data_IF_040664348624
#
_entry.id   IF_040664348624
#
_cell.length_a   1.000
_cell.length_b   1.000
_cell.length_c   1.000
_cell.angle_alpha   90.00
_cell.angle_beta   90.00
_cell.angle_gamma   90.00
#
_symmetry.space_group_name_H-M   'P 1'
#
loop_
_entity.id
_entity.type
_entity.pdbx_description
1 polymer ?
#
# COMPACT_ATOMS: atom_id res chain seq x y z
N UNK A 1 -6.79 44.85 -28.30
CA UNK A 1 -5.95 43.72 -28.57
C UNK A 1 -6.87 42.64 -29.95
N UNK A 2 -6.56 42.51 -31.31
CA UNK A 2 -7.52 42.09 -31.95
C UNK A 2 -8.11 41.01 -31.48
N UNK A 3 -9.22 40.41 -31.89
CA UNK A 3 -9.76 39.09 -31.71
C UNK A 3 -9.06 37.79 -32.48
N UNK A 4 -9.13 38.29 -33.43
CA UNK A 4 -7.95 36.94 -34.53
C UNK A 4 -6.28 36.97 -33.69
N UNK A 5 -5.51 37.94 -32.67
CA UNK A 5 -4.38 37.63 -32.33
C UNK A 5 -4.39 36.49 -30.92
N UNK A 6 -5.78 37.38 -30.37
CA UNK A 6 -6.22 36.39 -29.31
C UNK A 6 -6.59 34.99 -29.69
N UNK A 7 -7.32 34.43 -30.58
CA UNK A 7 -7.87 32.94 -31.31
C UNK A 7 -6.57 32.24 -31.14
N UNK A 8 -5.49 32.99 -31.97
CA UNK A 8 -4.32 32.27 -32.15
C UNK A 8 -3.16 32.08 -30.91
N UNK A 9 -3.14 33.13 -29.96
CA UNK A 9 -2.82 32.47 -28.73
C UNK A 9 -3.48 31.59 -28.11
N UNK A 10 -4.91 31.21 -28.34
CA UNK A 10 -6.06 30.54 -27.56
C UNK A 10 -5.37 29.06 -28.00
N UNK A 11 -5.83 29.01 -29.64
CA UNK A 11 -5.53 27.87 -30.48
C UNK A 11 -3.86 27.28 -30.32
N UNK A 12 -2.59 28.45 -29.84
CA UNK A 12 -1.30 27.57 -29.68
C UNK A 12 -1.21 27.23 -28.27
N UNK A 13 -1.86 27.78 -27.37
CA UNK A 13 -1.71 27.06 -25.80
C UNK A 13 -2.68 25.36 -25.82
N UNK A 14 -4.00 25.85 -26.90
CA UNK A 14 -4.53 24.81 -26.32
C UNK A 14 -4.07 23.62 -27.69
N UNK A 15 -3.15 23.71 -28.31
CA UNK A 15 -2.09 22.61 -28.97
C UNK A 15 -1.18 22.37 -27.96
N UNK A 16 -0.42 23.44 -27.42
CA UNK A 16 0.62 23.39 -26.65
C UNK A 16 0.36 22.09 -25.60
N UNK A 17 -1.19 22.53 -24.56
CA UNK A 17 -1.30 21.73 -23.87
C UNK A 17 -1.75 20.10 -24.19
N UNK A 18 -1.92 19.94 -25.02
CA UNK A 18 -2.62 18.88 -25.99
C UNK A 18 -1.31 18.11 -26.21
N UNK A 19 -0.45 18.29 -26.45
CA UNK A 19 1.05 18.33 -26.97
C UNK A 19 1.74 17.58 -25.71
N UNK A 20 1.59 18.39 -24.59
CA UNK A 20 2.02 17.98 -23.35
C UNK A 20 1.52 16.95 -22.37
N UNK A 21 -0.06 16.99 -22.27
CA UNK A 21 -0.54 15.93 -22.13
C UNK A 21 -0.33 14.57 -22.42
N UNK A 22 -0.53 14.65 -24.05
CA UNK A 22 0.14 13.26 -24.94
C UNK A 22 1.67 12.74 -23.88
N UNK A 23 2.63 13.67 -24.21
CA UNK A 23 3.81 13.19 -23.57
C UNK A 23 3.51 12.83 -21.85
N UNK A 24 2.87 13.60 -21.43
CA UNK A 24 2.56 12.90 -20.29
C UNK A 24 2.14 11.90 -20.16
N UNK A 25 1.32 11.38 -21.05
CA UNK A 25 0.52 10.01 -20.58
C UNK A 25 1.31 8.76 -21.18
N UNK A 26 2.49 9.03 -22.09
CA UNK A 26 3.74 7.99 -22.84
C UNK A 26 4.28 7.94 -21.55
N UNK A 27 4.83 9.10 -21.26
CA UNK A 27 5.71 8.75 -19.98
C UNK A 27 5.05 8.05 -18.18
N UNK A 28 3.95 8.43 -18.17
CA UNK A 28 2.99 7.70 -17.47
C UNK A 28 2.52 6.14 -17.71
N UNK A 29 2.66 5.75 -18.72
CA UNK A 29 2.31 4.88 -19.36
C UNK A 29 3.88 3.65 -19.49
N UNK A 30 5.02 4.14 -19.89
CA UNK A 30 6.27 3.46 -19.85
C UNK A 30 7.13 2.96 -18.54
N UNK A 31 6.69 4.46 -18.20
CA UNK A 31 7.92 5.21 -17.05
C UNK A 31 7.17 4.60 -14.97
N UNK A 32 6.20 5.20 -15.13
CA UNK A 32 5.64 4.74 -13.88
C UNK A 32 4.83 3.45 -13.34
N UNK A 33 4.58 2.83 -14.38
CA UNK A 33 4.24 1.76 -14.13
C UNK A 33 4.65 0.44 -12.29
N UNK A 34 6.07 0.40 -13.38
CA UNK A 34 7.29 -0.26 -12.57
C UNK A 34 7.82 0.47 -11.35
N UNK A 35 7.17 1.28 -11.15
CA UNK A 35 8.04 2.69 -9.94
C UNK A 35 6.91 2.27 -8.71
N UNK A 36 5.73 2.16 -9.06
CA UNK A 36 4.18 2.16 -8.88
C UNK A 36 4.19 0.50 -8.14
N UNK A 37 4.41 -0.50 -8.50
CA UNK A 37 3.77 -1.59 -8.42
C UNK A 37 4.96 -2.29 -7.37
N UNK A 38 4.82 -1.36 -6.13
CA UNK A 38 6.03 -1.64 -4.83
C UNK A 38 5.66 -1.54 -3.42
N UNK A 39 6.03 -2.84 -2.67
CA UNK A 39 5.14 -2.75 -1.19
C UNK A 39 5.49 -0.86 -0.72
N UNK A 40 4.21 -0.68 0.07
CA UNK A 40 3.74 0.65 0.79
C UNK A 40 4.87 0.74 1.89
N UNK A 41 5.95 2.02 1.84
CA UNK A 41 6.22 2.29 3.48
C UNK A 41 5.66 2.52 4.33
N UNK A 42 4.28 2.58 4.55
CA UNK A 42 3.04 2.85 5.53
C UNK A 42 2.34 1.62 5.93
N UNK A 43 2.90 0.87 6.34
CA UNK A 43 1.77 -0.57 7.05
C UNK A 43 1.90 -0.49 8.04
N UNK A 44 0.86 -1.02 8.79
CA UNK A 44 0.26 -0.86 10.19
C UNK A 44 -0.86 -1.35 9.65
N UNK A 45 -0.59 -2.88 10.33
CA UNK A 45 -1.44 -3.50 10.07
C UNK A 45 -1.80 -4.80 11.28
N UNK A 46 -3.25 -4.95 12.33
CA UNK A 46 -3.26 -6.19 13.31
C UNK A 46 -4.23 -7.33 12.57
N UNK A 47 -3.64 -8.48 12.31
CA UNK A 47 -4.05 -9.30 11.81
C UNK A 47 -4.26 -10.40 12.97
N UNK A 48 -5.73 -10.95 12.88
CA UNK A 48 -6.01 -11.67 14.30
C UNK A 48 -7.03 -12.98 13.18
N UNK A 49 -6.26 -14.36 14.01
CA UNK A 49 -6.85 -15.39 12.98
C UNK A 49 -7.47 -16.27 14.48
N UNK A 50 -8.51 -16.90 14.55
CA UNK A 50 -9.23 -17.19 15.14
C UNK A 50 -9.62 -19.21 15.02
N UNK A 51 -9.38 -19.96 15.93
CA UNK A 51 -9.68 -21.40 16.23
C UNK A 51 -9.56 -21.99 17.32
N UNK A 52 -9.05 -23.24 16.88
CA UNK A 52 -8.85 -24.50 18.72
C UNK A 52 -7.76 -24.89 18.45
N UNK A 53 -7.45 -25.72 19.37
CA UNK A 53 -5.79 -26.52 19.68
C UNK A 53 -5.96 -26.68 20.97
N UNK A 54 -4.62 -27.64 20.89
CA UNK A 54 -4.38 -28.44 21.95
C UNK A 54 -2.88 -27.91 23.01
N UNK A 55 -3.43 -27.67 24.36
CA UNK A 55 -2.18 -26.61 24.69
C UNK A 55 -1.58 -27.38 25.87
N UNK A 56 -0.40 -26.72 26.09
CA UNK A 56 0.33 -27.45 27.38
C UNK A 56 -0.30 -26.13 28.56
N UNK A 57 -0.67 -26.63 29.45
CA UNK A 57 -0.93 -25.33 30.80
C UNK A 57 0.16 -24.97 31.28
N UNK A 58 0.36 -23.58 30.92
CA UNK A 58 1.76 -23.29 31.43
C UNK A 58 1.67 -23.21 32.98
N UNK A 59 0.60 -23.40 34.05
CA UNK A 59 0.34 -23.62 35.22
C UNK A 59 1.07 -24.66 35.51
N UNK A 60 0.84 -25.84 34.66
CA UNK A 60 1.61 -27.38 34.94
C UNK A 60 2.93 -27.51 35.35
N UNK A 61 3.95 -26.29 34.64
CA UNK A 61 5.51 -26.36 34.92
C UNK A 61 5.68 -26.20 36.17
N UNK A 62 5.02 -26.18 37.30
CA UNK A 62 5.29 -25.84 38.78
C UNK A 62 4.98 -27.03 39.12
N UNK A 63 4.03 -28.00 38.63
CA UNK A 63 3.73 -29.04 39.16
C UNK A 63 4.27 -30.40 39.18
N UNK A 64 4.26 -31.43 39.46
CA UNK A 64 4.41 -33.06 39.25
C UNK A 64 4.34 -33.68 38.11
N UNK A 65 3.29 -33.01 37.36
CA UNK A 65 2.45 -33.52 36.27
C UNK A 65 2.54 -32.15 35.25
N UNK A 66 3.05 -32.31 33.85
CA UNK A 66 2.40 -32.08 32.89
C UNK A 66 0.91 -32.05 32.34
N UNK A 67 -0.04 -31.20 32.11
CA UNK A 67 -1.40 -31.07 31.68
C UNK A 67 -1.33 -30.10 30.71
N UNK A 68 -2.04 -31.48 29.50
CA UNK A 68 -2.55 -30.70 28.08
C UNK A 68 -3.86 -30.36 28.10
N UNK A 69 -4.38 -29.24 27.91
CA UNK A 69 -5.95 -29.37 27.44
C UNK A 69 -6.08 -29.52 25.87
N UNK A 70 -7.21 -30.30 25.58
CA UNK A 70 -7.48 -30.54 24.35
C UNK A 70 -8.68 -29.64 24.37
N UNK A 71 -8.81 -29.21 22.93
CA UNK A 71 -9.85 -28.44 21.56
C UNK A 71 -10.07 -26.96 23.06
N UNK A 72 -9.08 -26.19 23.50
CA UNK A 72 -9.14 -24.86 23.89
C UNK A 72 -8.90 -23.67 22.81
N UNK A 73 -9.67 -22.87 23.13
CA UNK A 73 -9.77 -21.91 22.35
C UNK A 73 -8.30 -20.83 21.94
N UNK A 74 -8.04 -20.55 20.83
CA UNK A 74 -7.03 -19.84 20.43
C UNK A 74 -6.94 -19.01 19.18
N UNK A 75 -6.18 -17.75 20.20
CA UNK A 75 -6.37 -16.79 18.65
C UNK A 75 -4.45 -16.08 18.07
N UNK A 76 -4.57 -16.30 17.01
CA UNK A 76 -3.24 -15.55 16.69
C UNK A 76 -3.54 -14.31 16.41
N UNK A 77 -2.16 -13.74 17.27
CA UNK A 77 -2.25 -11.55 16.34
C UNK A 77 -0.63 -11.82 15.64
N UNK A 78 -0.72 -11.04 14.87
CA UNK A 78 0.06 -10.78 14.28
C UNK A 78 0.15 -9.17 13.99
N UNK A 79 1.13 -8.23 14.67
CA UNK A 79 1.20 -7.25 14.44
C UNK A 79 2.45 -7.19 13.31
N UNK A 80 2.16 -5.82 12.07
CA UNK A 80 2.74 -5.55 11.07
C UNK A 80 3.16 -3.75 11.28
N UNK A 81 4.44 -4.01 11.67
CA UNK A 81 5.07 -2.40 11.01
C UNK A 81 5.82 -2.00 10.25
N UNK A 82 6.03 -1.07 9.68
CA UNK A 82 7.83 -0.57 8.81
C UNK A 82 8.36 0.35 9.55
N UNK A 83 10.13 -0.51 10.00
CA UNK A 83 11.23 -0.08 10.48
C UNK A 83 11.55 0.56 9.75
N UNK A 84 12.80 1.03 10.15
CA UNK A 84 14.29 1.48 9.28
C UNK A 84 15.40 0.36 9.08
N UNK A 85 15.76 -0.05 7.88
CA UNK A 85 15.63 1.36 6.79
C UNK A 85 14.63 0.86 5.59
N UNK A 86 13.39 2.02 5.26
CA UNK A 86 13.19 1.79 4.73
C UNK A 86 12.77 3.24 3.63
N UNK A 87 13.03 2.87 2.41
CA UNK A 87 13.21 3.84 1.30
C UNK A 87 13.02 3.64 -0.29
N UNK A 88 13.07 4.00 -1.17
CA UNK A 88 12.55 3.47 -2.50
C UNK A 88 12.66 1.99 -3.37
N UNK A 89 13.88 1.49 -2.57
CA UNK A 89 14.30 -0.21 -3.04
C UNK A 89 13.89 -1.26 -1.95
N UNK A 90 13.93 -0.87 -0.82
CA UNK A 90 13.80 -1.83 0.55
C UNK A 90 12.67 -1.39 1.70
N UNK A 91 12.23 -2.03 2.18
CA UNK A 91 11.72 -1.74 3.44
C UNK A 91 11.41 -3.11 4.29
N UNK A 92 12.17 -2.20 5.72
CA UNK A 92 12.22 -3.10 6.41
C UNK A 92 10.70 -3.37 7.63
N UNK A 93 10.09 -4.79 7.68
CA UNK A 93 8.43 -4.91 7.80
C UNK A 93 9.50 -5.84 9.17
N UNK A 94 8.68 -5.45 10.61
CA UNK A 94 8.62 -5.76 12.17
C UNK A 94 7.78 -7.20 12.48
N UNK A 95 7.59 -7.88 12.73
CA UNK A 95 6.25 -8.50 12.94
C UNK A 95 6.30 -9.04 14.13
N UNK A 96 5.65 -8.91 15.19
CA UNK A 96 5.30 -9.18 16.33
C UNK A 96 3.75 -10.08 15.82
N UNK A 97 3.65 -11.74 16.62
CA UNK A 97 3.52 -12.90 16.43
C UNK A 97 2.98 -13.48 17.84
N UNK A 98 1.64 -13.63 17.80
CA UNK A 98 1.55 -13.92 19.36
C UNK A 98 0.32 -15.16 19.09
N UNK A 99 0.36 -16.35 19.96
CA UNK A 99 -0.63 -17.14 19.91
C UNK A 99 -1.04 -17.20 21.66
N UNK A 100 -2.39 -17.03 21.66
CA UNK A 100 -3.05 -17.17 22.90
C UNK A 100 -4.29 -17.63 23.36
N UNK A 101 -4.67 -18.16 24.78
CA UNK A 101 -5.47 -19.10 25.13
C UNK A 101 -6.66 -17.86 24.74
N UNK A 102 -8.35 -17.82 24.15
CA UNK A 102 -8.61 -17.06 24.71
C UNK A 102 -9.82 -16.98 25.99
N UNK A 103 -9.28 -18.19 26.54
CA UNK A 103 -10.68 -18.75 27.87
C UNK A 103 -9.34 -18.91 29.07
N UNK A 104 -8.08 -17.39 28.85
CA UNK A 104 -7.28 -17.53 29.73
C UNK A 104 -7.36 -16.35 30.27
N UNK A 105 -7.21 -15.45 31.21
CA UNK A 105 -6.88 -13.61 31.26
C UNK A 105 -5.14 -13.54 31.23
N UNK A 106 -5.07 -12.14 30.92
CA UNK A 106 -3.44 -11.59 30.64
C UNK A 106 -2.69 -12.88 29.99
N UNK A 107 -1.44 -12.60 30.82
CA UNK A 107 -0.59 -13.27 29.86
C UNK A 107 -0.23 -14.76 30.18
N UNK A 108 -1.82 -15.29 31.34
CA UNK A 108 -1.12 -16.93 31.90
C UNK A 108 -1.74 -17.32 30.79
N UNK A 109 -2.98 -16.75 29.34
CA UNK A 109 -3.53 -17.12 27.99
C UNK A 109 -1.96 -17.56 27.11
N UNK A 110 -0.64 -16.38 27.28
CA UNK A 110 0.11 -16.37 26.56
C UNK A 110 0.85 -18.01 25.80
N UNK A 111 0.80 -18.50 24.73
CA UNK A 111 1.59 -19.71 24.63
C UNK A 111 3.22 -19.65 23.47
N UNK A 112 2.95 -18.62 22.70
CA UNK A 112 3.83 -18.74 21.76
C UNK A 112 3.78 -16.85 21.63
N UNK A 113 4.88 -16.33 21.29
CA UNK A 113 5.38 -14.92 21.02
C UNK A 113 6.76 -15.19 20.38
N UNK A 114 6.71 -14.33 18.96
CA UNK A 114 7.73 -14.04 18.50
C UNK A 114 7.89 -12.65 17.95
N UNK A 115 8.97 -11.68 17.68
CA UNK A 115 9.20 -10.80 16.63
C UNK A 115 10.22 -11.36 15.96
N UNK A 116 10.19 -11.00 14.68
CA UNK A 116 10.60 -11.19 13.29
C UNK A 116 11.11 -9.66 12.37
N UNK A 117 11.92 -9.55 12.56
CA UNK A 117 12.64 -8.41 11.82
C UNK A 117 13.14 -8.88 10.27
N UNK A 118 12.36 -8.06 9.36
CA UNK A 118 13.09 -8.45 8.00
C UNK A 118 12.98 -7.51 6.86
N UNK A 119 13.90 -7.28 6.33
CA UNK A 119 14.29 -6.40 5.03
C UNK A 119 13.89 -6.85 3.57
N UNK A 120 12.85 -6.30 2.77
CA UNK A 120 12.29 -6.74 2.11
C UNK A 120 12.80 -5.88 0.30
N UNK A 121 13.18 -6.37 -0.32
CA UNK A 121 13.01 -5.27 -2.03
C UNK A 121 11.63 -5.29 -1.96
N UNK A 122 11.67 -4.06 -2.42
CA UNK A 122 10.08 -3.57 -2.30
C UNK A 122 8.85 -4.14 -3.36
N UNK A 123 9.60 -4.60 -4.62
CA UNK A 123 9.94 -4.83 -6.23
C UNK A 123 9.15 -6.25 -5.79
N UNK A 124 10.16 -6.79 -4.95
CA UNK A 124 10.08 -8.50 -5.51
C UNK A 124 9.63 -9.08 -4.06
N UNK A 125 9.70 -8.33 -3.51
CA UNK A 125 9.19 -9.07 -1.95
C UNK A 125 9.91 -9.81 -1.31
N UNK A 126 11.18 -10.40 -2.14
CA UNK A 126 12.40 -11.23 -1.38
C UNK A 126 13.11 -9.92 -0.48
N UNK A 127 13.55 -11.49 0.42
CA UNK A 127 14.53 -10.71 1.24
C UNK A 127 15.68 -9.98 1.06
N UNK A 128 16.87 -9.32 2.03
CA UNK A 128 17.41 -8.79 0.84
C UNK A 128 18.76 -9.09 1.86
N UNK A 129 19.24 -10.51 1.83
CA UNK A 129 20.37 -10.90 2.44
C UNK A 129 21.59 -10.85 1.91
N UNK A 130 22.69 -10.62 2.34
CA UNK A 130 24.05 -10.36 1.98
C UNK A 130 25.11 -11.57 2.87
N UNK A 131 26.33 -11.52 2.01
CA UNK A 131 27.19 -12.13 3.37
C UNK A 131 27.84 -11.40 4.25
N UNK A 132 27.49 -9.74 4.71
CA UNK A 132 28.14 -9.20 5.36
C UNK A 132 26.24 -8.58 6.24
N UNK A 133 25.41 -8.82 5.79
CA UNK A 133 23.93 -8.35 6.03
C UNK A 133 22.92 -9.88 6.44
N UNK A 134 22.56 -10.16 7.06
CA UNK A 134 21.56 -11.15 7.30
C UNK A 134 20.39 -11.13 6.44
N UNK A 135 19.72 -9.62 6.43
CA UNK A 135 18.67 -9.07 5.69
C UNK A 135 17.57 -9.47 6.65
N UNK A 136 17.52 -9.61 8.17
CA UNK A 136 16.69 -9.71 8.86
C UNK A 136 17.23 -10.21 10.40
N UNK A 137 16.39 -10.52 11.11
CA UNK A 137 16.56 -10.78 12.93
C UNK A 137 15.48 -11.35 13.45
N UNK A 138 15.63 -11.83 14.63
CA UNK A 138 14.62 -12.63 15.33
C UNK A 138 15.10 -12.13 16.66
N UNK A 139 13.99 -11.69 17.44
CA UNK A 139 13.80 -11.23 19.44
C UNK A 139 14.56 -12.56 19.92
N UNK A 140 15.54 -12.55 20.69
CA UNK A 140 15.87 -13.26 21.43
C UNK A 140 14.55 -14.03 22.28
N UNK A 141 14.17 -15.03 22.28
CA UNK A 141 13.58 -15.31 23.66
C UNK A 141 13.71 -14.62 25.22
N UNK A 142 12.51 -14.78 25.39
CA UNK A 142 12.40 -14.16 26.86
C UNK A 142 11.32 -14.11 27.74
N UNK A 143 11.61 -14.11 28.98
CA UNK A 143 9.77 -14.76 30.39
C UNK A 143 9.37 -13.24 29.89
N UNK A 144 8.34 -13.30 30.64
CA UNK A 144 7.08 -12.53 30.47
C UNK A 144 7.32 -11.62 31.58
N UNK A 145 8.51 -12.18 32.55
CA UNK A 145 9.35 -11.15 33.89
C UNK A 145 10.29 -10.62 33.54
N UNK A 146 11.05 -10.82 32.27
CA UNK A 146 11.70 -9.96 31.83
C UNK A 146 11.78 -8.52 31.71
N UNK A 147 12.47 -7.79 32.40
CA UNK A 147 12.69 -6.17 32.00
C UNK A 147 13.60 -5.49 31.23
N UNK A 148 14.55 -6.54 30.81
CA UNK A 148 15.89 -5.88 30.20
C UNK A 148 14.95 -5.69 28.98
N UNK A 149 16.06 -4.86 27.96
CA UNK A 149 15.76 -4.15 26.34
C UNK A 149 15.60 -5.49 25.59
N UNK A 150 14.59 -5.80 24.81
CA UNK A 150 14.89 -6.85 23.70
C UNK A 150 15.56 -6.85 23.06
N UNK A 151 16.40 -8.22 22.64
CA UNK A 151 17.49 -8.46 21.83
C UNK A 151 17.46 -8.76 20.60
N UNK A 152 17.74 -8.41 19.57
CA UNK A 152 17.56 -8.57 18.10
C UNK A 152 18.97 -9.82 17.94
N UNK A 153 18.35 -10.79 17.78
CA UNK A 153 19.57 -11.71 16.85
C UNK A 153 19.86 -11.69 15.46
N UNK A 154 20.64 -11.45 14.88
CA UNK A 154 20.72 -11.63 13.61
C UNK A 154 20.30 -12.73 12.79
N UNK A 155 20.00 -12.99 11.50
CA UNK A 155 19.05 -13.97 11.14
C UNK A 155 18.81 -14.26 9.80
N UNK A 156 19.40 -14.99 8.89
CA UNK A 156 19.83 -14.79 7.55
C UNK A 156 18.28 -15.00 7.20
N UNK A 157 17.71 -14.14 6.66
CA UNK A 157 16.12 -14.39 5.70
C UNK A 157 16.53 -14.31 4.15
N UNK A 158 15.80 -15.74 3.49
CA UNK A 158 15.97 -15.57 2.44
C UNK A 158 14.55 -15.76 2.05
N UNK A 159 14.11 -15.77 1.13
CA UNK A 159 12.88 -15.44 0.03
C UNK A 159 11.56 -14.93 0.89
N UNK A 160 10.81 -15.12 0.29
CA UNK A 160 9.15 -14.16 0.74
C UNK A 160 9.43 -14.37 2.21
N UNK A 161 8.25 -12.87 2.75
CA UNK A 161 8.11 -13.20 3.76
C UNK A 161 7.11 -11.99 4.35
N UNK A 162 5.72 -12.81 4.81
CA UNK A 162 4.74 -11.54 5.07
C UNK A 162 3.79 -10.99 3.95
N UNK A 163 4.53 -11.15 3.02
CA UNK A 163 3.63 -10.75 1.76
C UNK A 163 4.43 -11.45 0.11
N UNK A 164 3.27 -11.53 -1.04
CA UNK A 164 3.95 -11.63 -2.12
C UNK A 164 3.76 -10.71 -3.27
N UNK A 165 5.14 -10.79 -3.87
CA UNK A 165 5.15 -9.34 -5.11
C UNK A 165 4.11 -8.88 -5.81
N UNK A 166 4.11 -7.42 -6.15
CA UNK A 166 2.91 -7.50 -7.07
C UNK A 166 2.96 -8.28 -8.23
N UNK A 167 2.03 -8.10 -8.79
CA UNK A 167 1.70 -9.50 -10.14
C UNK A 167 2.08 -10.61 -9.68
N UNK A 168 1.77 -11.17 -8.36
CA UNK A 168 1.99 -12.60 -8.38
C UNK A 168 1.76 -13.32 -9.26
N UNK A 169 2.30 -14.60 -9.61
CA UNK A 169 2.84 -15.52 -10.85
C UNK A 169 2.11 -16.71 -10.61
N UNK A 170 1.50 -17.71 -10.85
CA UNK A 170 0.80 -18.61 -10.38
C UNK A 170 2.71 -20.00 -10.29
N UNK A 171 3.42 -19.63 -9.78
CA UNK A 171 4.75 -20.81 -9.24
C UNK A 171 4.90 -21.16 -7.84
N UNK A 172 5.70 -22.08 -8.03
CA UNK A 172 6.64 -21.72 -6.64
C UNK A 172 7.14 -20.96 -6.22
N UNK A 173 7.31 -20.33 -4.61
CA UNK A 173 8.26 -19.61 -4.20
C UNK A 173 8.43 -19.71 -3.01
N UNK A 174 10.12 -19.58 -2.06
CA UNK A 174 10.86 -19.59 -1.31
C UNK A 174 9.92 -18.57 -0.71
N UNK A 175 9.79 -19.25 0.74
CA UNK A 175 8.99 -18.64 1.84
C UNK A 175 9.60 -18.90 2.96
N UNK A 176 9.76 -17.75 3.70
CA UNK A 176 10.63 -17.74 5.19
C UNK A 176 9.61 -18.29 6.14
N UNK A 177 10.31 -19.24 7.21
CA UNK A 177 9.38 -19.48 8.51
C UNK A 177 10.34 -18.97 9.18
N UNK A 178 10.55 -18.43 10.44
CA UNK A 178 10.57 -17.39 11.11
C UNK A 178 10.52 -18.74 12.53
N UNK A 179 9.99 -19.07 12.74
CA UNK A 179 9.88 -20.64 13.79
C UNK A 179 10.91 -21.73 13.32
N UNK A 180 11.40 -22.37 12.17
CA UNK A 180 12.38 -23.14 11.42
C UNK A 180 13.48 -22.82 11.19
N UNK A 181 13.80 -21.20 10.96
CA UNK A 181 14.28 -20.11 10.87
C UNK A 181 15.27 -20.68 9.58
N UNK A 182 14.35 -20.65 8.20
CA UNK A 182 14.95 -21.48 7.25
C UNK A 182 13.76 -21.15 6.45
N UNK A 183 13.81 -20.87 4.63
CA UNK A 183 12.65 -21.10 3.41
C UNK A 183 12.58 -22.26 3.35
N UNK A 184 11.17 -22.25 3.05
CA UNK A 184 10.62 -23.30 2.17
C UNK A 184 9.66 -23.00 1.47
N UNK A 185 9.55 -24.09 0.54
CA UNK A 185 8.65 -24.18 -0.90
C UNK A 185 7.09 -23.50 -0.44
N UNK A 186 6.22 -22.88 -1.14
CA UNK A 186 5.31 -22.05 -1.16
C UNK A 186 4.31 -22.53 -2.61
N UNK A 187 3.56 -23.45 -2.47
CA UNK A 187 3.53 -23.92 -4.09
C UNK A 187 1.80 -22.79 -4.21
N UNK A 188 1.60 -23.14 -5.59
CA UNK A 188 0.20 -22.42 -6.42
C UNK A 188 -0.61 -23.44 -6.32
N UNK A 189 -1.94 -23.70 -5.87
CA UNK A 189 -2.95 -24.84 -5.64
C UNK A 189 -3.74 -24.06 -6.81
N UNK A 190 -4.32 -23.68 -6.66
CA UNK A 190 -5.67 -22.86 -7.09
C UNK A 190 -5.88 -21.50 -7.58
N UNK A 191 -6.94 -20.89 -7.59
CA UNK A 191 -7.36 -19.72 -7.44
C UNK A 191 -9.36 -19.98 -6.53
N UNK A 192 -9.13 -18.85 -5.49
CA UNK A 192 -10.66 -18.82 -4.99
C UNK A 192 -11.31 -17.51 -4.39
N UNK A 193 -12.46 -17.28 -4.71
CA UNK A 193 -13.00 -16.07 -4.61
C UNK A 193 -12.89 -15.85 -3.04
N UNK A 194 -12.62 -14.80 -2.45
CA UNK A 194 -12.53 -13.95 -0.75
C UNK A 194 -12.89 -12.74 -0.95
N UNK A 195 -14.12 -12.68 -0.49
CA UNK A 195 -15.22 -11.42 -0.37
C UNK A 195 -15.52 -10.88 -1.66
N UNK A 196 -15.04 -11.45 -2.64
CA UNK A 196 -15.91 -10.53 -4.12
C UNK A 196 -13.97 -10.55 -4.75
N UNK A 197 -12.91 -11.02 -3.90
CA UNK A 197 -11.76 -10.98 -4.77
C UNK A 197 -11.53 -12.16 -5.47
N UNK A 198 -10.98 -12.48 -6.79
CA UNK A 198 -10.33 -13.46 -6.90
C UNK A 198 -8.93 -13.79 -6.43
N UNK A 199 -8.67 -14.77 -5.76
CA UNK A 199 -7.45 -14.96 -5.02
C UNK A 199 -6.46 -16.34 -5.62
N UNK A 200 -4.98 -16.06 -5.39
CA UNK A 200 -4.31 -17.48 -5.87
C UNK A 200 -4.16 -18.07 -4.45
N UNK A 201 -4.34 -19.42 -3.98
CA UNK A 201 -4.35 -19.86 -3.21
C UNK A 201 -2.73 -20.72 -2.87
N UNK A 202 -1.95 -20.81 -2.03
CA UNK A 202 -0.87 -20.87 -2.11
C UNK A 202 -0.52 -21.84 -0.88
N UNK A 203 0.40 -22.68 -0.72
CA UNK A 203 0.23 -23.79 0.37
C UNK A 203 2.20 -24.53 0.82
N UNK A 204 2.24 -23.64 1.73
CA UNK A 204 3.62 -24.08 2.04
C UNK A 204 3.88 -25.40 3.19
N UNK A 205 4.29 -26.21 3.54
CA UNK A 205 4.47 -27.04 4.40
C UNK A 205 5.52 -27.46 4.85
N UNK A 206 6.24 -27.54 6.24
CA UNK A 206 7.05 -27.20 7.21
C UNK A 206 7.17 -28.85 7.89
N UNK A 207 7.62 -29.77 7.68
CA UNK A 207 7.95 -30.86 8.47
C UNK A 207 6.48 -32.16 7.94
N UNK A 208 5.28 -31.41 7.58
CA UNK A 208 4.28 -31.63 7.08
C UNK A 208 4.54 -32.23 5.59
N UNK A 209 4.15 -33.71 4.77
CA UNK A 209 3.95 -33.61 3.69
C UNK A 209 2.40 -32.89 3.21
N UNK A 210 1.97 -32.91 1.67
CA UNK A 210 0.62 -32.20 1.47
C UNK A 210 -0.01 -33.07 1.84
N UNK A 211 -0.19 -34.31 1.96
CA UNK A 211 -1.62 -34.73 2.57
C UNK A 211 -1.74 -34.72 4.28
N UNK A 212 -0.83 -33.60 4.72
CA UNK A 212 -0.82 -33.14 6.20
C UNK A 212 -0.10 -34.34 6.77
N UNK A 213 0.52 -35.02 6.67
CA UNK A 213 1.47 -36.30 7.54
C UNK A 213 2.42 -35.68 7.84
N UNK A 214 2.96 -36.13 9.04
CA UNK A 214 4.10 -35.85 9.94
C UNK A 214 5.24 -36.40 8.86
N UNK A 215 6.72 -35.99 8.56
CA UNK A 215 7.09 -36.94 7.58
C UNK A 215 8.57 -36.30 7.83
N UNK A 216 8.91 -35.08 8.01
CA UNK A 216 10.21 -34.38 8.59
C UNK A 216 10.16 -32.90 9.41
N UNK A 217 9.89 -33.39 10.68
CA UNK A 217 9.64 -31.93 11.46
C UNK A 217 11.43 -31.39 11.93
N UNK A 218 11.51 -30.22 12.11
CA UNK A 218 12.29 -29.15 12.71
C UNK A 218 12.36 -29.40 13.54
N UNK A 219 13.85 -30.01 13.89
CA UNK A 219 13.88 -29.62 15.87
C UNK A 219 14.36 -28.15 15.81
N UNK A 220 13.51 -28.05 16.71
CA UNK A 220 13.19 -26.55 17.51
C UNK A 220 14.58 -25.67 17.29
N UNK A 221 15.75 -25.03 16.46
CA UNK A 221 16.49 -24.10 16.62
C UNK A 221 16.17 -22.74 17.42
N UNK A 222 16.90 -23.11 18.64
CA UNK A 222 17.56 -22.57 19.44
C UNK A 222 17.86 -21.09 19.43
N UNK A 223 17.78 -20.03 20.01
CA UNK A 223 18.56 -18.78 20.16
C UNK A 223 19.21 -18.39 21.55
N UNK A 224 19.10 -19.33 22.43
CA UNK A 224 20.17 -18.80 23.24
C UNK A 224 21.58 -19.89 23.01
N UNK A 225 22.56 -19.26 23.70
CA UNK A 225 24.04 -19.53 23.31
C UNK A 225 24.04 -20.73 23.58
N UNK A 226 23.57 -21.44 24.49
CA UNK A 226 23.89 -22.84 25.05
C UNK A 226 23.48 -23.87 24.26
N UNK A 227 22.58 -23.41 23.22
CA UNK A 227 22.32 -24.12 21.97
C UNK A 227 21.39 -25.38 22.91
N UNK A 228 20.13 -25.49 24.22
CA UNK A 228 19.50 -26.12 24.45
C UNK A 228 18.75 -25.39 25.10
N UNK A 229 18.73 -24.83 25.88
CA UNK A 229 17.55 -23.81 26.78
C UNK A 229 16.38 -24.36 26.68
N UNK A 230 15.74 -24.32 25.24
CA UNK A 230 14.60 -24.38 24.78
C UNK A 230 14.27 -25.16 23.83
N UNK A 231 15.16 -25.88 23.07
CA UNK A 231 15.22 -27.13 22.33
C UNK A 231 15.07 -28.14 22.80
N UNK A 232 15.56 -28.64 24.03
CA UNK A 232 15.56 -29.84 25.13
C UNK A 232 14.97 -29.68 26.60
N UNK A 233 14.61 -30.47 27.11
CA UNK A 233 14.42 -30.67 28.33
C UNK A 233 14.19 -31.25 28.67
N UNK A 234 14.82 -31.82 30.10
CA UNK A 234 15.31 -32.76 30.84
C UNK A 234 14.26 -33.05 32.08
N UNK A 235 13.15 -33.99 32.41
CA UNK A 235 12.64 -33.82 33.52
C UNK A 235 12.52 -35.68 33.95
N UNK A 236 11.54 -35.86 35.04
CA UNK A 236 11.43 -37.23 35.22
C UNK A 236 10.95 -37.42 34.42
N UNK A 237 10.49 -38.82 34.36
CA UNK A 237 9.52 -40.25 33.59
C UNK A 237 7.72 -39.41 33.69
N UNK A 238 7.87 -39.47 35.02
CA UNK A 238 6.51 -38.99 35.99
C UNK A 238 5.80 -37.59 35.24
N UNK A 239 7.04 -36.60 35.04
CA UNK A 239 6.30 -35.19 34.68
C UNK A 239 5.98 -35.47 33.54
N UNK A 240 6.83 -36.34 32.38
CA UNK A 240 6.69 -36.29 31.04
C UNK A 240 5.39 -37.55 30.48
N UNK A 241 4.53 -38.19 31.55
CA UNK A 241 3.73 -39.01 31.53
C UNK A 241 4.09 -40.33 30.68
N UNK A 242 5.65 -40.32 31.13
CA UNK A 242 5.45 -41.87 30.31
C UNK A 242 5.45 -43.08 31.01
N UNK A 243 4.77 -44.02 30.77
CA UNK A 243 4.47 -45.07 31.23
C UNK A 243 5.63 -46.31 31.19
N UNK A 244 5.51 -46.62 32.37
CA UNK A 244 6.20 -48.63 32.07
C UNK A 244 7.67 -48.38 32.34
N UNK A 245 8.10 -47.84 33.66
CA UNK A 245 9.74 -47.49 34.23
C UNK A 245 9.77 -47.31 35.11
N UNK A 246 10.72 -46.34 35.82
CA UNK A 246 10.92 -45.76 36.99
C UNK A 246 10.50 -44.57 36.78
N UNK A 247 9.84 -44.07 37.75
CA UNK A 247 8.73 -42.71 37.67
C UNK A 247 9.95 -41.28 37.92
N UNK A 248 10.90 -41.91 38.47
CA UNK A 248 12.14 -41.06 38.62
C UNK A 248 13.36 -40.57 37.49
N UNK A 249 13.13 -41.59 36.78
CA UNK A 249 14.20 -41.67 35.45
C UNK A 249 14.07 -40.30 34.85
N UNK A 250 14.66 -39.56 34.57
CA UNK A 250 15.23 -38.46 34.28
C UNK A 250 15.92 -38.69 32.89
N UNK A 251 14.62 -38.53 31.94
CA UNK A 251 14.13 -38.36 30.79
C UNK A 251 14.13 -36.81 29.80
N UNK A 252 15.22 -37.03 28.83
CA UNK A 252 15.49 -35.89 27.69
C UNK A 252 14.62 -36.03 26.60
N UNK A 253 13.86 -34.90 26.45
CA UNK A 253 12.96 -35.22 25.16
C UNK A 253 13.21 -33.23 24.43
N UNK A 254 13.60 -33.95 23.23
CA UNK A 254 14.07 -32.76 22.27
C UNK A 254 12.48 -32.11 21.44
N UNK A 255 12.30 -30.58 21.45
CA UNK A 255 11.45 -29.56 20.77
C UNK A 255 11.08 -29.68 19.65
N UNK A 256 10.62 -30.50 19.17
CA UNK A 256 10.38 -30.41 17.18
C UNK A 256 8.54 -29.30 16.60
N UNK A 257 9.33 -28.89 15.65
CA UNK A 257 8.05 -28.20 14.88
C UNK A 257 7.79 -28.19 13.35
N UNK A 258 6.40 -28.47 13.43
CA UNK A 258 6.38 -28.68 11.62
C UNK A 258 4.97 -27.34 11.36
N UNK A 259 4.52 -27.36 10.51
CA UNK A 259 3.22 -26.27 10.39
C UNK A 259 3.32 -26.32 8.92
N UNK A 260 1.69 -26.54 8.72
CA UNK A 260 1.58 -26.32 6.88
C UNK A 260 0.05 -24.73 7.16
N UNK A 261 0.99 -23.88 6.31
CA UNK A 261 0.21 -23.10 5.84
C UNK A 261 -0.68 -22.73 4.77
N UNK A 262 -1.63 -22.06 4.85
CA UNK A 262 -2.20 -21.83 3.32
C UNK A 262 -2.81 -20.41 3.15
N UNK A 263 -2.56 -19.71 2.26
CA UNK A 263 -2.43 -18.39 1.77
C UNK A 263 -3.36 -18.03 0.44
N UNK A 264 -4.31 -16.87 0.91
CA UNK A 264 -4.89 -16.57 -0.12
C UNK A 264 -4.43 -15.26 -0.80
N UNK A 265 -3.80 -15.07 -2.03
CA UNK A 265 -3.21 -13.60 -2.07
C UNK A 265 -3.66 -13.24 -3.51
N UNK A 266 -3.99 -12.23 -2.92
CA UNK A 266 -4.65 -11.40 -4.74
C UNK A 266 -3.01 -11.07 -5.67
N UNK A 267 -3.82 -11.44 -6.77
CA UNK A 267 -2.82 -11.69 -7.85
C UNK A 267 -2.24 -10.07 -7.90
N UNK A 268 -2.66 -9.35 -7.99
CA UNK A 268 -2.48 -7.79 -8.39
C UNK A 268 -1.56 -7.12 -7.26
N UNK A 269 -1.73 -7.11 -6.55
CA UNK A 269 -1.38 -6.56 -5.37
C UNK A 269 -0.22 -7.52 -4.56
N UNK A 270 -0.29 -8.73 -4.54
CA UNK A 270 0.60 -9.20 -3.15
C UNK A 270 -0.21 -9.65 -2.26
N UNK A 271 -1.10 -8.94 -2.17
CA UNK A 271 -1.51 -8.69 -0.55
C UNK A 271 -2.16 -9.97 0.02
N UNK A 272 -1.33 -10.82 1.35
CA UNK A 272 -2.36 -12.01 1.51
C UNK A 272 -4.10 -11.51 2.20
N UNK A 273 -4.56 -11.89 1.70
CA UNK A 273 -6.09 -11.60 2.01
C UNK A 273 -6.70 -12.19 3.30
N UNK A 274 -6.33 -13.54 3.37
CA UNK A 274 -6.75 -14.65 4.17
C UNK A 274 -5.62 -15.37 4.73
N UNK A 275 -5.27 -16.13 5.73
CA UNK A 275 -4.73 -17.21 5.87
C UNK A 275 -5.02 -17.81 6.92
N UNK A 276 -4.55 -19.27 6.95
CA UNK A 276 -4.93 -20.29 7.52
C UNK A 276 -3.50 -21.01 7.94
N UNK A 277 -3.24 -21.18 9.44
CA UNK A 277 -1.77 -21.86 9.64
C UNK A 277 -2.38 -23.20 10.99
N UNK A 278 -1.82 -24.04 10.38
CA UNK A 278 -1.93 -25.05 11.17
C UNK A 278 -0.10 -25.38 11.32
N UNK A 279 -0.27 -25.69 13.25
CA UNK A 279 1.00 -25.30 13.60
C UNK A 279 1.10 -26.22 14.52
N UNK A 280 2.04 -27.06 15.01
CA UNK A 280 2.50 -28.11 16.19
C UNK A 280 4.02 -28.02 16.69
N UNK A 281 3.74 -27.49 17.97
CA UNK A 281 5.09 -27.70 18.84
C UNK A 281 4.65 -29.04 19.87
N UNK A 282 5.93 -29.55 19.85
CA UNK A 282 5.84 -30.94 20.70
C UNK A 282 7.22 -31.46 21.26
N UNK A 283 6.88 -31.97 22.75
CA UNK A 283 8.27 -32.59 22.84
C UNK A 283 8.84 -33.90 22.53
N UNK A 284 9.52 -34.90 22.17
CA UNK A 284 9.90 -36.29 21.69
C UNK A 284 11.16 -36.93 21.67
N UNK A 285 11.09 -37.64 22.00
CA UNK A 285 12.36 -38.64 21.64
C UNK A 285 13.02 -38.92 20.34
N UNK A 286 11.78 -39.69 19.68
CA UNK A 286 11.71 -40.05 18.27
C UNK A 286 10.82 -38.49 17.45
N UNK A 287 11.73 -38.26 16.41
CA UNK A 287 11.10 -37.10 15.89
C UNK A 287 9.64 -37.37 14.88
N UNK A 288 8.76 -38.09 14.99
CA UNK A 288 8.20 -38.65 14.62
C UNK A 288 6.75 -39.40 15.73
N UNK A 289 7.44 -39.55 16.71
CA UNK A 289 6.20 -39.99 17.15
C UNK A 289 6.20 -38.85 18.69
N UNK A 290 5.46 -37.95 18.45
CA UNK A 290 4.89 -37.02 19.34
C UNK A 290 4.63 -37.31 20.56
N UNK A 291 4.88 -37.08 21.84
CA UNK A 291 4.94 -37.36 23.19
C UNK A 291 4.38 -36.39 24.11
N UNK A 292 5.10 -35.53 23.57
CA UNK A 292 3.86 -34.36 25.06
C UNK A 292 3.59 -33.20 23.67
N UNK A 293 2.52 -32.65 23.73
CA UNK A 293 2.11 -30.99 23.00
C UNK A 293 2.53 -30.25 23.71
N UNK A 294 3.12 -29.39 23.11
CA UNK A 294 3.43 -27.92 23.96
C UNK A 294 2.53 -27.24 23.32
N UNK A 295 2.00 -26.99 22.00
CA UNK A 295 0.93 -26.42 21.22
C UNK A 295 0.63 -26.86 19.45
N UNK A 296 -0.67 -27.73 19.75
CA UNK A 296 -1.08 -27.97 18.70
C UNK A 296 -1.93 -27.35 17.70
N UNK A 297 -2.28 -26.39 17.20
CA UNK A 297 -3.08 -25.59 16.66
C UNK A 297 -3.76 -25.38 15.28
N UNK A 298 -4.60 -24.82 15.08
CA UNK A 298 -5.39 -24.58 13.66
C UNK A 298 -6.29 -23.42 13.80
N UNK A 299 -5.85 -22.26 12.91
CA UNK A 299 -6.04 -20.74 13.38
C UNK A 299 -6.46 -20.25 12.29
N UNK A 300 -7.62 -19.16 11.66
CA UNK A 300 -7.92 -18.89 10.23
C UNK A 300 -7.91 -17.59 10.35
N UNK A 301 -7.85 -16.97 9.62
CA UNK A 301 -8.13 -15.15 9.46
C UNK A 301 -9.92 -15.16 9.92
N UNK A 302 -9.87 -14.03 10.22
CA UNK A 302 -11.15 -13.86 11.16
C UNK A 302 -11.61 -12.89 10.05
N UNK A 303 -13.14 -12.72 10.20
CA UNK A 303 -13.75 -11.61 9.04
C UNK A 303 -13.41 -10.40 9.07
N UNK A 304 -12.89 -9.62 9.99
CA UNK A 304 -12.69 -8.45 10.48
C UNK A 304 -11.32 -8.13 9.87
N UNK A 305 -10.17 -9.31 9.72
CA UNK A 305 -8.77 -9.14 9.29
C UNK A 305 -9.54 -9.27 7.42
N UNK A 306 -10.32 -9.77 7.27
CA UNK A 306 -10.36 -10.88 5.81
C UNK A 306 -10.93 -9.13 5.36
N UNK A 307 -11.80 -8.93 5.40
CA UNK A 307 -12.31 -7.33 5.23
C UNK A 307 -11.53 -6.26 5.31
N UNK A 308 -10.49 -6.10 6.24
CA UNK A 308 -9.76 -5.13 6.19
C UNK A 308 -8.41 -5.42 4.97
N UNK A 309 -8.24 -6.99 5.00
CA UNK A 309 -7.14 -6.87 4.31
C UNK A 309 -7.60 -6.89 2.68
N UNK A 310 -8.73 -7.65 2.16
CA UNK A 310 -9.19 -7.58 0.66
C UNK A 310 -9.67 -5.53 0.60
N UNK A 311 -10.01 -5.00 1.89
CA UNK A 311 -9.64 -3.22 1.47
C UNK A 311 -8.23 -3.16 0.89
N UNK A 312 -7.65 -3.02 1.71
CA UNK A 312 -5.83 -2.90 1.40
C UNK A 312 -5.53 -3.55 0.02
N UNK A 313 -6.19 -4.29 -0.27
CA UNK A 313 -5.99 -5.15 -1.57
C UNK A 313 -6.29 -4.32 -2.59
N UNK A 314 -7.51 -3.75 -2.60
CA UNK A 314 -8.37 -3.32 -3.36
C UNK A 314 -7.68 -2.00 -3.47
N UNK A 315 -7.59 -0.78 -2.35
CA UNK A 315 -6.92 0.37 -2.57
C UNK A 315 -5.25 0.44 -3.59
N UNK A 316 -4.51 -0.47 -2.75
CA UNK A 316 -3.51 -0.61 -4.06
C UNK A 316 -3.45 -0.78 -5.66
N UNK A 317 -4.98 -1.59 -5.51
CA UNK A 317 -5.23 -1.95 -6.86
C UNK A 317 -5.56 -0.83 -7.79
N UNK A 318 -6.91 -0.27 -6.96
CA UNK A 318 -6.66 1.06 -7.96
C UNK A 318 -5.98 2.13 -7.51
N UNK A 319 -4.73 2.41 -6.79
CA UNK A 319 -3.60 3.11 -6.20
C UNK A 319 -3.26 2.83 -8.53
N UNK A 320 -2.35 1.15 -8.36
CA UNK A 320 -2.28 0.94 -9.54
C UNK A 320 -2.75 1.28 -11.08
N UNK A 321 -3.73 1.09 -10.71
CA UNK A 321 -4.69 0.93 -12.14
C UNK A 321 -4.73 2.52 -12.27
N UNK A 322 -5.37 3.36 -11.24
CA UNK A 322 -4.86 5.10 -11.23
C UNK A 322 -3.58 5.53 -12.53
N UNK A 323 -2.68 5.41 -11.88
CA UNK A 323 -1.70 5.50 -12.39
C UNK A 323 -0.85 4.93 -13.93
N UNK A 324 -1.27 3.46 -13.90
CA UNK A 324 -1.04 2.67 -14.68
C UNK A 324 -1.50 2.49 -16.11
N UNK A 325 -3.18 3.07 -16.07
CA UNK A 325 -4.50 2.87 -16.87
C UNK A 325 -5.31 4.25 -16.98
N UNK A 326 -5.73 4.71 -16.16
CA UNK A 326 -6.74 5.84 -15.84
C UNK A 326 -6.27 6.90 -16.08
N UNK A 327 -4.95 7.47 -15.56
CA UNK A 327 -4.20 8.60 -16.19
C UNK A 327 -3.68 8.48 -17.49
N UNK A 328 -3.16 7.83 -17.98
CA UNK A 328 -2.60 7.81 -19.65
C UNK A 328 -3.70 7.54 -20.77
N UNK A 329 -4.75 6.70 -20.14
CA UNK A 329 -6.25 7.36 -20.85
C UNK A 329 -6.37 8.64 -20.87
N UNK A 330 -7.21 8.69 -19.70
CA UNK A 330 -7.43 10.51 -19.61
C UNK A 330 -6.55 11.56 -20.41
N UNK A 331 -5.47 11.66 -20.16
CA UNK A 331 -4.68 12.32 -20.48
C UNK A 331 -4.21 12.29 -22.29
N UNK A 332 -4.57 11.15 -22.83
CA UNK A 332 -4.43 10.91 -23.95
C UNK A 332 -5.77 11.34 -24.28
N UNK A 333 -6.91 10.90 -24.28
CA UNK A 333 -8.37 11.72 -24.84
C UNK A 333 -8.28 12.71 -24.80
N UNK A 334 -8.17 13.69 -24.04
CA UNK A 334 -8.37 14.86 -23.58
C UNK A 334 -7.08 15.65 -24.43
N UNK A 335 -5.44 15.03 -24.75
CA UNK A 335 -4.57 15.53 -25.57
C UNK A 335 -4.71 15.64 -26.74
N UNK A 336 -5.87 14.54 -26.98
CA UNK A 336 -5.98 14.28 -28.64
C UNK A 336 -7.28 15.46 -28.94
N UNK A 337 -8.39 15.31 -27.86
CA UNK A 337 -9.05 16.79 -28.04
C UNK A 337 -8.89 18.05 -28.38
N UNK A 338 -7.95 18.30 -27.36
CA UNK A 338 -6.99 19.64 -27.12
C UNK A 338 -6.31 19.33 -28.76
N UNK A 339 -5.63 18.87 -28.86
CA UNK A 339 -4.71 18.84 -30.97
C UNK A 339 -5.63 18.81 -31.83
N UNK A 340 -6.96 18.31 -31.97
CA UNK A 340 -8.35 18.65 -32.86
C UNK A 340 -8.70 19.88 -32.55
N UNK A 341 -8.86 20.06 -31.64
CA UNK A 341 -9.92 21.69 -30.92
C UNK A 341 -8.76 22.79 -31.45
N UNK A 342 -7.47 22.39 -31.20
CA UNK A 342 -6.56 23.70 -30.93
C UNK A 342 -6.29 23.79 -32.65
N UNK A 343 -6.24 22.65 -33.24
CA UNK A 343 -5.41 22.48 -34.89
C UNK A 343 -6.81 23.06 -35.66
N UNK A 344 -8.57 22.79 -35.65
CA UNK A 344 -9.67 23.73 -35.97
C UNK A 344 -9.54 25.06 -35.64
N UNK A 345 -9.63 25.47 -34.48
CA UNK A 345 -9.39 26.50 -34.39
C UNK A 345 -7.93 27.59 -34.51
N UNK A 346 -7.49 27.15 -35.07
CA UNK A 346 -5.70 27.97 -35.76
C UNK A 346 -6.58 27.58 -37.49
N UNK A 347 -7.02 26.67 -38.03
CA UNK A 347 -7.60 26.28 -39.30
C UNK A 347 -8.74 27.57 -39.58
N UNK A 348 -9.26 27.92 -38.72
CA UNK A 348 -10.81 29.39 -38.54
C UNK A 348 -9.36 30.40 -38.30
N UNK A 349 -9.03 30.84 -38.16
CA UNK A 349 -7.91 32.18 -37.55
C UNK A 349 -7.54 32.30 -38.67
N UNK A 350 -7.21 31.37 -39.60
CA UNK A 350 -6.24 31.25 -41.18
C UNK A 350 -7.69 31.75 -42.00
N UNK A 351 -8.27 31.33 -42.21
CA UNK A 351 -9.20 31.39 -43.48
C UNK A 351 -10.25 32.56 -43.01
N UNK A 352 -10.04 33.46 -42.34
CA UNK A 352 -10.25 34.85 -41.31
C UNK A 352 -9.76 35.67 -42.91
N UNK A 353 -8.21 35.69 -42.32
CA UNK A 353 -6.78 36.21 -43.27
C UNK A 353 -6.87 36.22 -44.63
N UNK A 354 -7.57 35.31 -45.33
CA UNK A 354 -7.46 35.29 -46.77
C UNK A 354 -9.02 35.85 -47.39
N UNK A 355 -9.73 36.27 -46.36
CA UNK A 355 -10.69 37.86 -47.39
C UNK A 355 -10.48 38.61 -46.87
N UNK A 356 -9.30 39.11 -46.47
CA UNK A 356 -8.88 40.38 -46.50
C UNK A 356 -7.78 40.80 -47.27
N UNK A 357 -6.71 39.75 -47.38
CA UNK A 357 -5.66 40.02 -48.39
C UNK A 357 -6.08 39.99 -50.16
N UNK A 358 -6.46 41.52 -50.31
CA UNK A 358 -6.96 41.51 -51.71
C UNK A 358 -5.56 41.54 -52.62
N UNK A 359 -5.96 40.91 -53.74
CA UNK A 359 -4.80 40.55 -54.79
C UNK A 359 -4.45 41.55 -55.67
N UNK A 360 -3.97 42.86 -55.36
CA UNK A 360 -4.39 44.17 -55.90
C UNK A 360 -3.12 45.00 -56.30
N UNK A 361 -2.06 44.05 -55.73
CA UNK A 361 -0.42 45.54 -56.02
C UNK A 361 0.91 44.30 -56.18
N UNK A 362 0.57 43.91 -57.68
CA UNK A 362 1.89 43.74 -58.17
C UNK A 362 2.58 44.23 -59.51
N UNK A 363 3.14 45.76 -59.10
CA UNK A 363 3.93 45.96 -60.18
C UNK A 363 4.83 47.17 -59.58
N UNK A 364 6.18 46.52 -60.23
CA UNK A 364 7.35 47.95 -60.48
C UNK A 364 7.42 47.80 -59.61
N UNK A 365 8.29 48.74 -58.67
CA UNK A 365 9.41 50.05 -58.53
C UNK A 365 11.01 49.53 -58.59
N UNK A 366 12.05 48.91 -59.65
CA UNK A 366 13.17 48.84 -59.82
C UNK A 366 14.19 50.69 -60.19
N UNK A 367 14.73 51.10 -59.21
CA UNK A 367 15.21 52.45 -59.99
C UNK A 367 14.79 53.75 -60.14
N UNK A 368 14.97 54.60 -59.73
CA UNK A 368 15.88 55.70 -59.99
C UNK A 368 16.18 57.17 -59.37
N UNK A 369 16.68 57.26 -59.65
CA UNK A 369 17.31 58.70 -58.67
C UNK A 369 17.74 59.68 -59.94
N UNK A 370 16.85 60.49 -59.67
CA UNK A 370 17.65 61.92 -60.18
C UNK A 370 16.83 62.62 -61.68
N UNK A 371 16.41 63.51 -61.38
CA UNK A 371 16.15 65.26 -62.00
C UNK A 371 16.13 65.42 -62.97
N UNK A 372 15.23 66.31 -63.22
CA UNK A 372 14.84 67.77 -64.15
C UNK A 372 13.90 67.87 -64.92
N UNK A 373 13.25 69.33 -65.23
CA UNK A 373 12.03 69.71 -64.88
C UNK A 373 11.26 69.97 -65.59
N UNK A 374 9.99 70.66 -65.38
CA UNK A 374 9.12 72.17 -66.59
C UNK A 374 8.18 71.88 -66.24
N UNK A 375 7.48 72.72 -65.74
CA UNK A 375 5.92 73.58 -65.37
C UNK A 375 5.44 73.62 -66.86
N UNK A 376 3.88 74.05 -66.71
CA UNK A 376 2.97 74.63 -65.58
C UNK A 376 1.86 74.31 -65.70
N UNK A 377 0.87 74.62 -64.25
CA UNK A 377 -0.76 75.00 -63.86
C UNK A 377 -0.98 75.57 -65.22
N UNK A 378 -2.71 76.13 -64.53
CA UNK A 378 -3.55 75.88 -63.82
C UNK A 378 -5.00 75.24 -63.44
N UNK A 379 -5.32 75.12 -62.60
CA UNK A 379 -7.38 75.02 -62.36
C UNK A 379 -7.60 74.41 -60.94
N UNK A 380 -7.67 75.43 -59.81
CA UNK A 380 -8.86 75.96 -59.07
C UNK A 380 -9.78 74.77 -58.60
N UNK A 381 -9.86 74.72 -57.72
CA UNK A 381 -10.18 76.07 -56.06
C UNK A 381 -9.69 74.86 -55.05
N UNK A 382 -9.28 75.76 -53.90
CA UNK A 382 -9.55 75.12 -52.51
C UNK A 382 -10.28 76.36 -51.47
N UNK A 383 -10.36 75.37 -49.94
CA UNK A 383 -10.62 76.35 -49.17
C UNK A 383 -12.47 76.59 -48.35
N UNK A 384 -12.52 75.99 -47.30
CA UNK A 384 -11.97 76.17 -46.17
C UNK A 384 -12.81 75.41 -45.30
N UNK A 385 -12.09 74.40 -44.57
CA UNK A 385 -12.65 74.29 -42.69
C UNK A 385 -13.11 75.47 -41.92
N UNK A 386 -14.11 75.42 -40.96
CA UNK A 386 -14.50 75.54 -40.15
C UNK A 386 -15.26 74.71 -39.07
N UNK A 387 -15.24 74.23 -37.83
CA UNK A 387 -16.12 74.15 -36.63
C UNK A 387 -16.11 74.97 -36.19
N UNK A 388 -17.53 75.16 -35.27
CA UNK A 388 -17.59 74.80 -33.70
C UNK A 388 -18.79 74.56 -32.84
N UNK A 389 -18.70 73.87 -32.28
CA UNK A 389 -19.79 73.51 -30.69
C UNK A 389 -20.34 73.64 -30.46
N UNK A 390 -21.62 73.22 -29.52
CA UNK A 390 -22.26 73.01 -28.14
C UNK A 390 -23.80 73.19 -28.38
N UNK A 391 -24.39 72.88 -27.36
CA UNK A 391 -25.70 72.41 -26.51
C UNK A 391 -26.58 73.70 -26.48
N UNK A 392 -27.36 73.78 -25.66
CA UNK A 392 -28.60 72.64 -25.15
C UNK A 392 -30.26 72.56 -24.99
N UNK A 393 -30.83 71.90 -24.25
CA UNK A 393 -32.70 71.99 -23.71
C UNK A 393 -33.18 72.29 -24.84
N UNK A 394 -34.83 71.50 -24.32
CA UNK A 394 -35.66 71.08 -23.65
C UNK A 394 -36.92 70.72 -23.86
N UNK A 395 -37.57 69.89 -23.28
CA UNK A 395 -38.68 69.86 -23.29
C UNK A 395 -39.54 69.15 -24.76
N UNK A 396 -40.79 68.52 -24.53
CA UNK A 396 -41.62 68.37 -23.58
C UNK A 396 -42.67 66.27 -23.70
N UNK A 397 -43.31 65.66 -22.78
CA UNK A 397 -43.83 64.85 -23.04
C UNK A 397 -45.45 64.98 -22.95
N UNK A 398 -46.29 64.07 -23.47
CA UNK A 398 -46.80 62.93 -22.25
C UNK A 398 -47.56 61.28 -22.92
N UNK A 399 -46.88 60.54 -22.44
CA UNK A 399 -47.83 59.11 -22.65
C UNK A 399 -49.06 58.69 -23.38
N UNK A 400 -49.42 57.17 -23.04
CA UNK A 400 -49.02 56.09 -21.56
C UNK A 400 -49.10 54.91 -21.86
N UNK A 401 -48.21 54.17 -21.01
CA UNK A 401 -49.37 52.96 -20.76
C UNK A 401 -48.47 51.19 -20.79
N UNK A 402 -48.66 51.43 -19.19
CA UNK A 402 -48.35 49.57 -18.84
C UNK A 402 -47.68 48.76 -19.39
N UNK A 403 -46.92 47.91 -17.95
CA UNK A 403 -47.19 47.15 -16.91
C UNK A 403 -46.31 46.69 -16.35
N UNK A 404 -45.96 46.95 -15.14
CA UNK A 404 -45.25 46.50 -13.60
C UNK A 404 -45.48 44.80 -13.52
N UNK A 405 -45.42 44.12 -12.51
CA UNK A 405 -44.19 44.64 -11.03
C UNK A 405 -42.94 43.82 -10.58
N UNK A 406 -42.19 44.33 -10.01
CA UNK A 406 -41.70 44.07 -8.71
C UNK A 406 -41.84 43.62 -7.80
N UNK A 407 -41.61 43.28 -6.41
CA UNK A 407 -39.87 43.44 -5.70
C UNK A 407 -39.01 42.14 -5.11
N UNK A 408 -38.12 42.43 -4.45
CA UNK A 408 -37.36 43.82 -3.63
C UNK A 408 -35.98 43.43 -3.04
N UNK A 409 -34.94 44.09 -2.33
CA UNK A 409 -34.25 43.73 -1.97
C UNK A 409 -34.40 43.73 -0.66
N UNK A 410 -33.47 43.19 0.27
CA UNK A 410 -32.69 44.07 1.30
C UNK A 410 -31.13 43.39 1.69
N UNK A 411 -30.40 44.56 2.34
CA UNK A 411 -28.65 44.00 2.51
C UNK A 411 -29.22 43.90 4.20
N UNK A 412 -27.67 43.40 4.77
CA UNK A 412 -27.95 42.19 5.68
C UNK A 412 -27.66 42.89 6.88
N UNK A 413 -27.58 42.06 8.32
CA UNK A 413 -26.07 42.59 9.18
C UNK A 413 -25.76 41.00 9.97
N UNK A 414 -24.53 41.70 10.18
CA UNK A 414 -23.24 41.27 10.70
C UNK A 414 -23.39 39.49 11.97
N UNK A 415 -22.02 39.85 12.64
CA UNK A 415 -21.57 38.17 13.03
C UNK A 415 -21.55 38.16 14.47
N UNK A 416 -22.38 36.76 14.89
CA UNK A 416 -22.38 36.96 16.54
C UNK A 416 -20.92 35.39 16.82
N UNK A 417 -21.17 35.43 18.17
CA UNK A 417 -19.06 35.56 18.92
C UNK A 417 -18.58 34.67 18.82
N UNK A 418 -17.39 33.92 19.14
CA UNK A 418 -16.86 32.93 19.32
C UNK A 418 -17.10 31.97 20.79
N UNK A 419 -17.10 30.64 21.02
CA UNK A 419 -17.01 30.34 22.38
C UNK A 419 -16.14 28.74 22.24
N UNK A 420 -15.21 28.95 23.25
CA UNK A 420 -14.33 28.11 24.07
C UNK A 420 -14.12 26.66 23.73
N UNK A 421 -12.84 26.50 23.56
CA UNK A 421 -11.86 25.48 23.98
C UNK A 421 -12.15 24.98 25.28
N UNK A 422 -12.49 23.73 26.13
CA UNK A 422 -11.08 23.11 26.60
C UNK A 422 -11.10 21.66 27.12
N UNK A 423 -10.34 20.26 27.55
CA UNK A 423 -9.70 21.24 28.48
C UNK A 423 -7.52 20.53 27.93
N UNK A 424 -6.88 21.07 28.48
CA UNK A 424 -5.41 19.95 28.76
C UNK A 424 -5.32 19.31 29.45
N UNK A 425 -4.79 18.08 29.77
CA UNK A 425 -4.76 17.11 30.20
C UNK A 425 -3.41 17.06 31.73
N UNK A 426 -3.55 16.10 32.59
CA UNK A 426 -2.57 16.73 33.81
C UNK A 426 -1.69 15.72 33.62
N UNK A 427 -0.27 16.25 34.19
CA UNK A 427 0.87 15.71 33.60
C UNK A 427 0.98 14.66 34.83
N UNK A 428 2.26 13.59 34.90
CA UNK A 428 2.52 12.52 35.68
C UNK A 428 2.92 13.07 37.16
N UNK A 429 3.22 12.21 38.15
CA UNK A 429 3.44 13.05 39.60
C UNK A 429 4.88 11.96 39.72
N UNK A 430 5.82 12.96 40.19
CA UNK A 430 7.11 12.50 40.38
C UNK A 430 7.04 11.08 41.88
N UNK A 431 7.93 10.11 41.47
CA UNK A 431 8.14 9.58 42.83
C UNK A 431 9.69 9.77 43.36
N UNK A 432 9.65 10.02 44.86
CA UNK A 432 10.55 9.41 45.75
C UNK A 432 10.19 8.12 45.68
#
# INVERSE_FOLDING_TARGET
>A
MNRAVMLRFAACAIIGLGAALLIAALLLSTYTSSRIAKIPLNIDATLISDGNGTALDAASLSTDHLVVNQNVPLASQQQVSVESPANADVVTLQVGTSVRRTDKQKDSGLLLAIVDTVTLNRKTAMAVSDDTHPGGSVQKPRTVNDESPPTAMPLRHEGLSYRFPFHTEKKTYPYFDPIAQKPFDVNYDSQEDVNGLTTYKFTQNVGYNAEGKLVAPVAYPTLYADQTTDSKFTAPASMWGVQGGDPAEQITMTRFYAAQRTFWVDPVSGTIVKQTEHANHYFARDPLKPELTLADYKVTSNEDTIEAQVNTARDERDRLALWSRVLPITFTAVGLIALIGGGVLASFSLRTESALTDPGLDRSDEELFGRGPEEPVPGAEAETEKLPTQRPAGGENPGPAADAPTPGSDEPPEPGPPDAGPPESPGPPERA
#
